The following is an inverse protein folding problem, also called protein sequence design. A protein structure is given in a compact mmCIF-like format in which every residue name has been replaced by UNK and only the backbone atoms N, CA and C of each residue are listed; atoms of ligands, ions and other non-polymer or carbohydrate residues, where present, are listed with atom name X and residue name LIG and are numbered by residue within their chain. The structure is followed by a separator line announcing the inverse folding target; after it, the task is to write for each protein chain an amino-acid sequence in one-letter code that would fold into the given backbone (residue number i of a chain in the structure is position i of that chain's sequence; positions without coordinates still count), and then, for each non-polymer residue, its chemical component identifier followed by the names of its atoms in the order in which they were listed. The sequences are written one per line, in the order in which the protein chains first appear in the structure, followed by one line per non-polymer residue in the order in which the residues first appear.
data_IF_605126962765
#
_entry.id   IF_605126962765
#
_cell.length_a   1.000
_cell.length_b   1.000
_cell.length_c   1.000
_cell.angle_alpha   90.00
_cell.angle_beta   90.00
_cell.angle_gamma   90.00
#
_symmetry.space_group_name_H-M   'P 1'
#
loop_
_entity.id
_entity.type
_entity.pdbx_description
1 polymer ?
#
# COMPACT_ATOMS: atom_id res chain seq x y z
N UNK A 1 -10.37 -21.00 23.36
CA UNK A 1 -9.41 -20.62 22.42
C UNK A 1 -9.63 -18.95 22.30
N UNK A 2 -9.28 -17.94 22.25
CA UNK A 2 -9.46 -16.52 21.71
C UNK A 2 -9.22 -16.47 20.36
N UNK A 3 -9.58 -15.89 19.51
CA UNK A 3 -9.03 -15.61 18.09
C UNK A 3 -8.44 -14.03 18.89
N UNK A 4 -6.96 -14.07 18.87
CA UNK A 4 -5.96 -12.61 19.09
C UNK A 4 -6.32 -12.06 17.79
N UNK A 5 -7.46 -11.68 18.18
CA UNK A 5 -7.74 -10.03 17.06
C UNK A 5 -6.45 -9.36 16.11
N UNK A 6 -6.05 -9.61 15.84
CA UNK A 6 -4.44 -8.99 15.04
C UNK A 6 -4.97 -7.67 14.99
N UNK A 7 -5.02 -6.66 16.06
CA UNK A 7 -5.28 -4.98 15.74
C UNK A 7 -4.86 -4.89 13.97
N UNK A 8 -5.49 -4.15 13.59
CA UNK A 8 -5.59 -3.76 12.33
C UNK A 8 -4.22 -2.93 12.19
N UNK A 9 -2.98 -3.35 11.49
CA UNK A 9 -2.23 -1.88 11.44
C UNK A 9 -3.00 -0.88 10.13
N UNK A 10 -2.97 0.54 10.83
CA UNK A 10 -3.78 0.95 9.86
C UNK A 10 -2.84 2.12 9.49
N UNK A 11 -2.17 1.78 8.08
CA UNK A 11 -1.01 2.47 7.37
C UNK A 11 -1.55 3.71 7.02
N UNK A 12 -1.12 5.30 6.74
CA UNK A 12 -1.52 6.38 6.85
C UNK A 12 -0.80 5.52 5.10
N UNK A 13 -2.08 6.87 4.47
CA UNK A 13 -1.88 7.01 2.13
C UNK A 13 -0.30 7.33 2.12
N UNK A 14 0.35 8.25 3.02
CA UNK A 14 1.93 8.80 2.68
C UNK A 14 2.53 7.49 2.58
N UNK A 15 2.67 6.61 3.84
CA UNK A 15 3.51 5.81 4.20
C UNK A 15 3.24 4.67 2.66
N UNK A 16 2.50 4.18 2.37
CA UNK A 16 1.97 2.99 1.62
C UNK A 16 2.30 3.72 0.07
N UNK A 17 2.27 4.76 0.20
CA UNK A 17 2.86 5.51 -1.24
C UNK A 17 4.23 5.37 -1.10
N UNK A 18 4.83 6.03 0.09
CA UNK A 18 6.68 5.79 -0.18
C UNK A 18 6.75 4.26 0.02
N UNK A 19 6.62 3.18 0.19
CA UNK A 19 6.78 1.81 -0.10
C UNK A 19 6.48 0.97 -1.64
N UNK A 20 5.36 1.75 -2.18
CA UNK A 20 5.35 1.54 -3.84
C UNK A 20 6.47 2.34 -4.45
N UNK A 21 6.92 4.25 -4.20
CA UNK A 21 7.88 4.66 -4.40
C UNK A 21 9.14 3.62 -4.55
N UNK A 22 9.54 3.45 -3.04
CA UNK A 22 10.95 2.45 -2.87
C UNK A 22 10.54 1.05 -3.59
N UNK A 23 9.69 0.50 -4.04
CA UNK A 23 9.85 -0.32 -4.86
C UNK A 23 9.85 -0.24 -6.57
N UNK A 24 9.07 0.64 -7.22
CA UNK A 24 8.90 1.12 -8.37
C UNK A 24 10.03 2.00 -8.58
N UNK A 25 10.45 3.01 -8.16
CA UNK A 25 11.48 3.83 -7.98
C UNK A 25 13.16 3.30 -8.17
N UNK A 26 12.84 3.14 -6.64
CA UNK A 26 14.53 2.34 -6.37
C UNK A 26 14.65 0.86 -6.86
N UNK A 27 13.99 0.21 -7.45
CA UNK A 27 14.15 -1.01 -7.68
C UNK A 27 13.83 -1.94 -6.67
N UNK A 28 13.60 -1.75 -5.10
CA UNK A 28 13.66 -2.73 -4.43
C UNK A 28 12.10 -3.84 -4.56
N UNK A 29 13.39 -4.94 -3.91
CA UNK A 29 12.25 -6.16 -4.10
C UNK A 29 11.25 -5.88 -2.99
N UNK A 30 9.77 -6.44 -2.99
CA UNK A 30 8.88 -6.63 -2.25
C UNK A 30 9.32 -7.31 -0.89
N UNK A 31 9.94 -8.23 -0.84
CA UNK A 31 10.37 -8.62 0.14
C UNK A 31 11.45 -8.08 0.95
N UNK A 32 12.15 -7.41 0.33
CA UNK A 32 13.06 -6.79 1.20
C UNK A 32 12.45 -5.56 1.90
N UNK A 33 11.28 -4.85 1.34
CA UNK A 33 11.05 -3.96 1.82
C UNK A 33 9.60 -4.43 2.82
N UNK A 34 9.09 -5.85 2.85
CA UNK A 34 8.33 -6.42 3.50
C UNK A 34 9.40 -6.41 4.86
N UNK A 35 10.50 -7.11 5.09
CA UNK A 35 11.67 -7.55 6.06
C UNK A 35 11.58 -6.02 6.89
N UNK A 36 12.24 -5.01 5.85
CA UNK A 36 12.64 -3.70 6.64
C UNK A 36 11.59 -2.94 7.77
N UNK A 37 10.77 -2.86 6.58
CA UNK A 37 9.14 -2.08 7.46
C UNK A 37 8.16 -2.89 7.91
N UNK A 38 8.54 -4.23 8.32
CA UNK A 38 8.06 -5.23 9.14
C UNK A 38 6.16 -5.16 8.20
N UNK A 39 6.13 -5.17 7.23
CA UNK A 39 5.09 -5.39 6.45
C UNK A 39 4.64 -7.19 5.98
N UNK A 40 3.57 -7.13 5.60
CA UNK A 40 2.85 -7.84 4.88
C UNK A 40 3.22 -8.38 3.17
N UNK A 41 3.49 -8.90 2.78
CA UNK A 41 3.94 -9.10 1.14
C UNK A 41 2.57 -9.02 0.47
N UNK A 42 1.10 -10.20 0.47
CA UNK A 42 0.20 -9.23 0.34
C UNK A 42 -0.56 -7.82 0.44
N UNK A 43 -0.26 -7.26 1.14
CA UNK A 43 -0.87 -6.26 1.69
C UNK A 43 0.30 -5.20 0.78
N UNK A 44 1.83 -5.51 0.33
CA UNK A 44 1.97 -5.11 -0.81
C UNK A 44 2.00 -4.62 -2.04
N UNK A 45 1.90 -6.33 -2.62
CA UNK A 45 1.20 -6.27 -4.13
C UNK A 45 -0.25 -5.83 -4.08
N UNK A 46 -0.94 -5.92 -3.12
CA UNK A 46 -2.10 -4.98 -3.15
C UNK A 46 -2.35 -3.53 -3.35
N UNK A 47 -1.23 -2.60 -2.29
CA UNK A 47 -0.88 -1.42 -2.85
C UNK A 47 0.25 -1.10 -4.25
N UNK A 48 0.73 -1.71 -4.50
CA UNK A 48 1.33 -1.83 -6.01
C UNK A 48 0.34 -1.91 -7.04
N UNK A 49 -0.71 -2.99 -6.94
CA UNK A 49 -1.74 -3.14 -7.78
C UNK A 49 -2.88 -2.02 -7.83
N UNK A 50 -2.49 -1.16 -6.39
CA UNK A 50 -4.50 -0.39 -6.48
C UNK A 50 -3.50 1.15 -7.05
N UNK A 51 -1.59 1.22 -6.96
CA UNK A 51 -1.31 2.59 -7.20
C UNK A 51 -1.63 2.21 -8.80
N UNK A 52 -1.21 1.57 -9.42
CA UNK A 52 -0.95 1.18 -10.85
C UNK A 52 -2.53 1.34 -11.33
N UNK A 53 -3.29 0.82 -11.09
CA UNK A 53 -4.83 0.83 -11.31
C UNK A 53 -5.11 2.68 -11.35
N UNK A 54 -4.93 3.42 -10.44
CA UNK A 54 -5.06 4.78 -9.95
C UNK A 54 -4.07 5.39 -10.89
N UNK A 55 -2.98 5.33 -11.37
CA UNK A 55 -2.32 5.62 -12.37
C UNK A 55 -2.70 5.45 -13.71
N UNK A 56 -3.57 4.35 -13.88
CA UNK A 56 -4.64 4.13 -15.40
C UNK A 56 -5.43 4.43 -15.55
N UNK A 57 -6.04 5.70 -14.19
CA UNK A 57 -7.30 6.15 -14.06
C UNK A 57 -8.47 5.49 -13.88
N UNK A 58 -8.33 4.00 -13.44
CA UNK A 58 -9.07 3.20 -13.23
C UNK A 58 -9.71 3.65 -11.84
N UNK A 59 -11.01 3.72 -10.98
CA UNK A 59 -11.37 3.64 -9.69
C UNK A 59 -10.64 2.38 -8.42
N UNK A 60 -9.46 1.92 -8.05
CA UNK A 60 -9.16 0.83 -7.72
C UNK A 60 -10.10 0.87 -6.24
N UNK A 61 -10.35 -0.58 -6.81
CA UNK A 61 -11.35 -1.53 -5.89
C UNK A 61 -10.62 -1.60 -4.08
N UNK A 62 -11.58 -0.02 -3.89
CA UNK A 62 -11.35 0.11 -1.97
C UNK A 62 -11.38 1.83 -2.06
N UNK A 63 -10.91 2.33 -0.37
CA UNK A 63 -10.04 3.29 -0.22
C UNK A 63 -9.20 3.27 -0.79
N UNK A 64 -8.93 5.13 -1.27
CA UNK A 64 -7.46 4.98 -2.42
C UNK A 64 -6.63 5.28 -1.52
N UNK A 65 -5.31 4.54 -1.96
CA UNK A 65 -4.20 4.51 -1.55
C UNK A 65 -3.01 5.96 -1.88
N UNK A 66 -3.65 6.58 -2.96
CA UNK A 66 -3.43 7.57 -3.46
C UNK A 66 -3.99 9.16 -3.01
N UNK A 67 -3.26 10.28 -2.56
CA UNK A 67 -4.09 11.21 -2.43
C UNK A 67 -5.00 11.87 -3.58
N UNK A 68 -4.51 11.77 -4.95
CA UNK A 68 -4.96 12.52 -5.68
C UNK A 68 -6.47 12.79 -5.90
N UNK A 69 -7.49 11.81 -5.05
CA UNK A 69 -8.28 11.71 -4.87
C UNK A 69 -8.79 12.55 -3.44
N UNK A 70 -8.12 13.23 -2.51
CA UNK A 70 -8.52 14.07 -1.15
C UNK A 70 -8.82 15.25 -1.43
N UNK A 71 -8.17 15.84 -2.93
CA UNK A 71 -8.71 17.31 -3.34
C UNK A 71 -9.82 17.76 -3.62
N UNK A 72 -11.15 17.10 -3.60
CA UNK A 72 -12.33 17.19 -3.59
C UNK A 72 -12.94 16.84 -2.93
N UNK A 73 -12.82 17.55 -1.76
CA UNK A 73 -14.63 18.17 -0.66
C UNK A 73 -14.40 19.22 -0.57
#
# INVERSE_FOLDING_TARGET
MTPRSRSRRTFDTAFKLQVVQMIQDQGLSVGQVCRDLDLVDSAVRRWLAQSEAEQAGQPGQGRPLTPEQQRIR
#
